data_IF_750314329018
#
_entry.id   IF_750314329018
#
_cell.length_a   1.000
_cell.length_b   1.000
_cell.length_c   1.000
_cell.angle_alpha   90.00
_cell.angle_beta   90.00
_cell.angle_gamma   90.00
#
_symmetry.space_group_name_H-M   'P 1'
#
loop_
_entity.id
_entity.type
_entity.pdbx_description
1 polymer ?
#
# COMPACT_ATOMS: atom_id res chain seq x y z
N UNK A 1 -10.78 15.46 28.84
CA UNK A 1 -10.16 15.47 27.88
C UNK A 1 -10.62 15.04 26.38
N UNK A 2 -10.60 15.56 25.85
CA UNK A 2 -10.90 15.81 24.13
C UNK A 2 -9.85 14.59 23.53
N UNK A 3 -10.19 13.61 23.30
CA UNK A 3 -9.50 12.51 22.76
C UNK A 3 -9.04 13.37 21.70
N UNK A 4 -7.77 13.31 21.07
CA UNK A 4 -7.13 13.98 19.41
C UNK A 4 -8.34 12.50 19.02
N UNK A 5 -8.97 12.74 18.22
CA UNK A 5 -9.25 11.33 17.07
C UNK A 5 -8.46 11.39 15.56
N UNK A 6 -7.86 10.52 15.50
CA UNK A 6 -7.19 10.19 14.59
C UNK A 6 -7.87 10.01 13.11
N UNK A 7 -7.71 10.54 12.35
CA UNK A 7 -7.92 11.01 11.08
C UNK A 7 -7.02 10.18 10.04
N UNK A 8 -7.08 8.90 9.58
CA UNK A 8 -6.39 8.07 8.74
C UNK A 8 -6.37 9.01 7.31
N UNK A 9 -5.63 8.96 6.47
CA UNK A 9 -4.79 9.62 5.70
C UNK A 9 -6.06 9.09 4.24
N UNK A 10 -6.70 7.70 4.10
CA UNK A 10 -7.84 8.48 3.07
C UNK A 10 -8.80 9.03 3.65
N UNK A 11 -9.22 9.56 4.93
CA UNK A 11 -10.28 10.13 5.39
C UNK A 11 -10.05 11.65 5.07
N UNK A 12 -8.63 12.14 4.31
CA UNK A 12 -8.60 13.28 3.84
C UNK A 12 -8.37 13.66 2.57
N UNK A 13 -9.85 13.13 2.12
CA UNK A 13 -10.28 13.26 0.71
C UNK A 13 -9.78 14.09 0.23
N UNK A 14 -10.44 15.48 0.81
CA UNK A 14 -9.60 16.94 0.06
C UNK A 14 -8.15 17.36 -0.44
N UNK A 15 -7.76 16.83 0.69
CA UNK A 15 -6.12 17.00 0.06
C UNK A 15 -5.64 16.55 -1.01
N UNK A 16 -5.88 14.64 -1.18
CA UNK A 16 -5.26 14.17 -2.19
C UNK A 16 -6.14 13.95 -3.47
N UNK A 17 -7.80 14.19 -3.35
CA UNK A 17 -8.74 14.36 -4.36
C UNK A 17 -8.40 15.05 -5.55
N UNK A 18 -7.90 16.45 -5.60
CA UNK A 18 -6.78 17.53 -6.63
C UNK A 18 -5.74 16.65 -7.33
N UNK A 19 -4.93 15.75 -6.63
CA UNK A 19 -3.78 14.95 -6.91
C UNK A 19 -4.71 13.76 -8.11
N UNK A 20 -5.94 13.63 -7.80
CA UNK A 20 -6.23 12.21 -8.69
C UNK A 20 -7.34 12.97 -10.08
N UNK A 21 -7.08 14.06 -10.00
CA UNK A 21 -8.23 14.71 -11.00
C UNK A 21 -7.75 14.13 -12.83
N UNK A 22 -8.51 13.80 -13.34
CA UNK A 22 -8.39 13.21 -15.02
C UNK A 22 -7.40 12.07 -14.63
N UNK A 23 -6.95 11.49 -13.49
CA UNK A 23 -6.24 10.09 -13.74
C UNK A 23 -7.11 8.84 -13.54
N UNK A 24 -6.20 8.13 -14.05
CA UNK A 24 -6.55 6.64 -13.85
C UNK A 24 -5.55 6.12 -12.95
N UNK A 25 -6.30 5.86 -11.89
CA UNK A 25 -6.20 5.30 -10.33
C UNK A 25 -5.71 3.68 -10.17
N UNK A 26 -5.27 3.07 -9.71
CA UNK A 26 -4.88 1.63 -9.08
C UNK A 26 -4.84 1.86 -7.32
N UNK A 27 -5.56 0.91 -6.91
CA UNK A 27 -5.64 0.88 -5.67
C UNK A 27 -5.29 -0.70 -4.89
N UNK A 28 -3.72 0.17 -4.17
CA UNK A 28 -3.55 -1.14 -3.43
C UNK A 28 -4.18 -0.87 -1.96
N UNK A 29 -4.68 -2.16 -2.08
CA UNK A 29 -5.27 -2.28 -0.51
C UNK A 29 -5.97 -3.58 -0.27
N UNK A 30 -6.22 -3.55 1.13
CA UNK A 30 -7.07 -5.02 1.83
C UNK A 30 -8.53 -4.91 2.22
N UNK A 31 -8.56 -5.78 2.99
CA UNK A 31 -10.02 -5.49 3.95
C UNK A 31 -9.89 -4.81 4.91
N UNK A 32 -8.58 -4.21 5.27
CA UNK A 32 -8.45 -3.24 6.41
C UNK A 32 -8.40 -2.10 5.93
N UNK A 33 -8.56 -1.34 4.67
CA UNK A 33 -8.85 -0.18 4.10
C UNK A 33 -10.17 0.44 4.11
N UNK A 34 -10.51 0.39 5.65
CA UNK A 34 -11.82 1.02 6.35
C UNK A 34 -11.37 2.36 6.52
N UNK A 35 -12.48 3.52 6.25
CA UNK A 35 -12.89 4.44 6.40
C UNK A 35 -14.28 4.73 7.30
N UNK A 36 -14.92 5.71 7.66
CA UNK A 36 -16.08 6.39 8.39
C UNK A 36 -16.51 5.30 9.66
N UNK A 37 -15.39 5.04 10.33
CA UNK A 37 -15.13 4.43 11.69
C UNK A 37 -15.50 2.92 11.09
N UNK A 38 -14.83 1.92 10.27
CA UNK A 38 -15.10 1.08 9.64
C UNK A 38 -16.14 0.38 9.05
N UNK A 39 -17.07 1.22 8.59
CA UNK A 39 -18.38 1.29 8.01
C UNK A 39 -18.12 1.17 6.63
N UNK A 40 -17.02 1.59 5.42
CA UNK A 40 -17.22 1.52 4.31
C UNK A 40 -15.71 1.21 3.86
N UNK A 41 -15.84 0.98 2.76
CA UNK A 41 -14.40 0.63 2.00
C UNK A 41 -13.67 1.92 1.64
N UNK A 42 -12.55 1.95 1.81
CA UNK A 42 -11.91 2.95 0.47
C UNK A 42 -12.27 3.47 -0.44
N UNK A 43 -12.63 2.04 -1.27
CA UNK A 43 -12.46 1.47 -2.53
C UNK A 43 -14.02 2.43 -3.17
N UNK A 44 -15.30 2.19 -2.30
CA UNK A 44 -16.27 2.84 -2.63
C UNK A 44 -16.86 4.00 -2.40
N UNK A 45 -15.84 4.31 -1.06
CA UNK A 45 -15.39 5.55 -0.78
C UNK A 45 -14.67 6.70 -2.16
N UNK A 46 -13.55 6.09 -2.43
CA UNK A 46 -13.29 6.65 -3.93
C UNK A 46 -14.43 6.95 -4.95
N UNK A 47 -14.88 5.58 -5.25
CA UNK A 47 -15.84 5.31 -6.92
C UNK A 47 -16.66 6.44 -5.90
N UNK A 48 -17.86 6.43 -5.19
CA UNK A 48 -18.27 7.23 -4.75
C UNK A 48 -18.54 8.73 -5.19
N UNK A 49 -17.12 8.97 -4.88
CA UNK A 49 -16.46 10.79 -5.15
C UNK A 49 -15.66 10.83 -6.59
N UNK A 50 -16.25 9.52 -7.11
CA UNK A 50 -16.05 10.25 -9.04
C UNK A 50 -14.50 9.80 -9.60
N UNK A 51 -13.65 9.59 -8.27
CA UNK A 51 -12.49 8.77 -8.72
C UNK A 51 -12.39 7.96 -9.83
N UNK A 52 -11.76 7.65 -10.75
CA UNK A 52 -11.26 6.99 -12.10
C UNK A 52 -10.37 5.52 -11.48
N UNK A 53 -11.28 4.67 -10.62
CA UNK A 53 -10.13 3.44 -10.02
C UNK A 53 -10.63 2.61 -11.34
N UNK A 54 -9.24 1.73 -11.88
CA UNK A 54 -9.35 1.44 -13.30
C UNK A 54 -8.80 -0.60 -13.07
N UNK A 55 -8.03 -0.29 -11.67
CA UNK A 55 -7.30 -1.15 -11.42
C UNK A 55 -6.97 -1.09 -9.75
N UNK A 56 -6.76 -2.78 -8.87
CA UNK A 56 -7.02 -3.18 -7.62
C UNK A 56 -5.74 -4.00 -7.50
N UNK A 57 -4.83 -3.61 -6.91
CA UNK A 57 -3.67 -4.61 -6.53
C UNK A 57 -3.82 -5.17 -4.63
N UNK A 58 -4.18 -6.00 -5.02
CA UNK A 58 -4.30 -6.66 -3.66
C UNK A 58 -2.31 -7.58 -2.94
N UNK A 59 -2.59 -7.28 -1.58
CA UNK A 59 -1.31 -7.81 -0.94
C UNK A 59 -1.52 -8.95 -0.43
N UNK A 60 -0.87 -10.11 0.09
CA UNK A 60 -1.27 -11.40 0.86
C UNK A 60 -2.50 -10.88 1.42
N UNK A 61 -3.15 -12.29 1.21
CA UNK A 61 -5.15 -13.02 1.76
C UNK A 61 -5.91 -12.47 0.74
N UNK A 62 -5.62 -11.33 -0.17
CA UNK A 62 -6.65 -10.64 -1.03
C UNK A 62 -7.17 -9.41 -0.65
N UNK A 63 -8.28 -9.02 -1.73
CA UNK A 63 -8.68 -7.44 -1.56
C UNK A 63 -9.77 -8.00 -0.15
N UNK A 64 -10.40 -8.96 -0.39
CA UNK A 64 -11.74 -8.94 0.56
C UNK A 64 -11.80 -9.93 1.49
N UNK A 65 -10.03 -9.83 1.78
CA UNK A 65 -10.04 -11.34 3.09
C UNK A 65 -10.20 -12.34 3.09
N UNK A 66 -10.43 -13.42 2.12
CA UNK A 66 -11.43 -14.18 1.82
C UNK A 66 -10.21 -14.99 1.46
N UNK A 67 -9.29 -15.14 1.28
CA UNK A 67 -8.03 -15.51 0.90
C UNK A 67 -7.02 -15.98 2.17
N UNK A 68 -6.73 -17.85 2.18
CA UNK A 68 -5.53 -18.05 3.29
C UNK A 68 -4.50 -17.35 2.92
N UNK A 69 -3.78 -17.71 4.72
CA UNK A 69 -1.87 -17.35 4.51
C UNK A 69 -1.57 -18.35 3.29
N UNK A 70 -0.22 -17.49 3.09
CA UNK A 70 0.26 -18.10 1.34
C UNK A 70 -0.47 -18.88 0.13
N UNK A 71 -1.73 -18.61 0.14
CA UNK A 71 -2.65 -19.15 -0.67
C UNK A 71 -1.97 -18.12 -2.19
N UNK A 72 -2.07 -18.95 -3.23
CA UNK A 72 -1.74 -18.27 -4.81
C UNK A 72 -3.12 -17.42 -4.53
N UNK A 73 -3.27 -16.18 -4.89
CA UNK A 73 -4.88 -15.39 -5.34
C UNK A 73 -4.08 -15.00 -6.49
N UNK A 74 -5.25 -15.66 -7.27
CA UNK A 74 -5.45 -15.17 -8.78
C UNK A 74 -5.51 -14.12 -9.28
N UNK A 75 -5.50 -13.55 -10.82
CA UNK A 75 -6.12 -12.12 -10.82
C UNK A 75 -7.50 -12.47 -10.82
N UNK A 76 -8.78 -11.64 -10.50
CA UNK A 76 -10.19 -12.13 -10.40
C UNK A 76 -10.39 -10.41 -10.69
N UNK A 77 -12.06 -10.36 -10.21
CA UNK A 77 -12.55 -8.86 -10.70
C UNK A 77 -13.62 -8.94 -9.05
N UNK A 78 -13.36 -7.43 -8.74
CA UNK A 78 -14.14 -7.33 -7.61
C UNK A 78 -15.73 -7.55 -7.69
N UNK A 79 -15.85 -8.60 -7.27
CA UNK A 79 -17.63 -8.97 -7.55
C UNK A 79 -18.75 -7.71 -7.13
N UNK A 80 -18.18 -6.92 -6.43
CA UNK A 80 -19.03 -5.64 -6.35
C UNK A 80 -19.08 -4.46 -7.56
N UNK A 81 -18.12 -4.17 -7.84
CA UNK A 81 -17.60 -2.95 -9.11
C UNK A 81 -17.12 -3.49 -10.43
N UNK A 82 -17.06 -4.46 -10.58
CA UNK A 82 -16.44 -4.40 -11.86
C UNK A 82 -14.95 -4.75 -11.97
N UNK A 83 -13.91 -3.96 -11.16
CA UNK A 83 -12.62 -3.56 -11.12
C UNK A 83 -12.18 -4.66 -11.01
N UNK A 84 -10.54 -4.73 -12.28
CA UNK A 84 -9.98 -6.02 -11.99
C UNK A 84 -9.22 -5.68 -11.14
N UNK A 85 -8.85 -7.08 -10.01
CA UNK A 85 -7.99 -7.28 -9.08
C UNK A 85 -6.62 -8.28 -9.26
N UNK A 86 -5.58 -7.50 -9.31
CA UNK A 86 -3.91 -8.14 -9.97
C UNK A 86 -3.64 -8.18 -8.40
N UNK A 87 -3.48 -9.68 -8.30
CA UNK A 87 -2.97 -10.26 -7.42
C UNK A 87 -1.18 -9.87 -6.85
N UNK A 88 -0.22 -9.31 -5.86
CA UNK A 88 0.74 -9.20 -6.12
C UNK A 88 1.81 -10.38 -5.21
N UNK A 89 0.80 -11.60 -5.25
CA UNK A 89 1.30 -12.86 -4.28
C UNK A 89 1.30 -13.78 -5.42
N UNK A 90 2.12 -14.00 -6.41
CA UNK A 90 1.91 -15.08 -7.16
C UNK A 90 3.25 -16.13 -7.14
N UNK A 91 3.86 -15.93 -5.94
CA UNK A 91 4.90 -17.27 -5.57
C UNK A 91 6.30 -16.66 -6.14
N UNK A 92 6.29 -16.40 -7.52
CA UNK A 92 7.83 -16.04 -8.45
C UNK A 92 8.32 -14.79 -7.80
N UNK A 93 7.73 -13.75 -8.88
CA UNK A 93 7.70 -12.11 -8.80
C UNK A 93 6.58 -11.45 -8.72
N UNK A 94 6.54 -10.70 -7.84
CA UNK A 94 5.26 -9.75 -7.43
C UNK A 94 5.25 -8.26 -7.92
N UNK A 95 5.89 -8.29 -9.21
CA UNK A 95 5.61 -7.10 -9.91
C UNK A 95 4.56 -7.39 -11.22
N UNK A 96 4.08 -6.14 -11.25
CA UNK A 96 2.62 -6.23 -12.47
C UNK A 96 3.41 -6.47 -13.62
N UNK A 97 2.70 -7.13 -14.76
CA UNK A 97 2.94 -7.15 -16.03
C UNK A 97 3.18 -5.17 -16.41
N UNK A 98 3.93 -4.66 -17.45
CA UNK A 98 3.64 -3.53 -18.66
C UNK A 98 2.20 -3.38 -18.58
N UNK A 99 1.46 -4.46 -19.21
CA UNK A 99 0.06 -4.17 -19.71
C UNK A 99 -0.75 -3.89 -18.66
N UNK A 100 -0.28 -4.38 -17.36
CA UNK A 100 -1.44 -3.91 -15.96
C UNK A 100 -0.71 -2.62 -15.76
N UNK A 101 0.59 -1.95 -16.07
CA UNK A 101 0.92 -1.03 -15.28
C UNK A 101 0.44 0.04 -16.39
N UNK A 102 0.04 -0.20 -17.41
CA UNK A 102 -0.59 0.63 -18.44
C UNK A 102 -1.82 1.38 -18.12
N UNK A 103 -2.85 0.85 -17.88
CA UNK A 103 -3.85 0.93 -17.15
C UNK A 103 -4.35 2.12 -15.76
N UNK A 104 -3.33 2.67 -15.25
CA UNK A 104 -3.35 3.57 -14.74
C UNK A 104 -2.58 4.80 -14.82
N UNK A 105 -2.42 5.83 -13.85
CA UNK A 105 -1.12 6.71 -14.38
C UNK A 105 -1.02 7.34 -12.61
N UNK A 106 -1.65 7.03 -11.38
CA UNK A 106 -1.26 7.06 -10.07
C UNK A 106 -2.00 5.67 -9.40
N UNK A 107 -1.07 4.85 -8.58
CA UNK A 107 -1.09 4.28 -7.43
C UNK A 107 -1.45 5.05 -6.16
N UNK A 108 -2.27 4.86 -5.67
CA UNK A 108 -3.02 4.70 -4.07
C UNK A 108 -2.54 3.43 -3.17
N UNK A 109 -2.31 3.61 -2.02
CA UNK A 109 -1.98 2.73 -1.44
C UNK A 109 -2.64 3.27 0.44
N UNK A 110 -3.28 2.06 0.23
CA UNK A 110 -4.44 2.07 1.68
C UNK A 110 -4.37 0.97 2.36
N UNK A 111 -3.14 0.44 3.35
CA UNK A 111 -3.04 -0.82 4.06
C UNK A 111 -2.42 0.05 5.47
N UNK A 112 -3.18 -1.16 6.21
CA UNK A 112 -2.99 -0.88 7.57
C UNK A 112 -1.97 -1.84 8.04
N UNK A 113 -0.53 -1.44 8.51
CA UNK A 113 0.38 -1.91 9.22
C UNK A 113 0.25 -2.27 10.55
N UNK A 114 0.63 -3.45 11.08
CA UNK A 114 1.32 -3.10 12.61
C UNK A 114 2.66 -2.96 13.28
N UNK A 115 3.47 -2.04 12.95
CA UNK A 115 4.86 -2.10 13.12
C UNK A 115 6.18 -2.86 13.49
N UNK A 116 5.45 -3.98 13.09
CA UNK A 116 6.61 -5.16 12.84
C UNK A 116 7.56 -5.67 11.43
N UNK A 117 8.73 -5.62 11.54
CA UNK A 117 9.22 -5.75 10.28
C UNK A 117 9.15 -7.35 9.03
N UNK A 118 8.39 -8.14 10.09
CA UNK A 118 8.27 -9.72 9.45
C UNK A 118 6.66 -9.39 9.13
N UNK A 119 5.80 -8.36 9.26
CA UNK A 119 4.57 -8.47 8.57
C UNK A 119 4.45 -7.66 7.12
N UNK A 120 4.44 -8.45 5.92
CA UNK A 120 4.88 -7.90 4.93
C UNK A 120 4.41 -7.01 4.10
N UNK A 121 3.02 -6.36 4.22
CA UNK A 121 3.18 -4.95 3.33
C UNK A 121 3.72 -4.39 2.92
N UNK A 122 4.61 -3.69 3.70
CA UNK A 122 5.91 -2.65 2.96
C UNK A 122 6.71 -3.39 2.02
N UNK A 123 6.50 -4.84 2.33
CA UNK A 123 7.14 -5.31 0.86
C UNK A 123 6.57 -5.21 -0.30
N UNK A 124 5.18 -5.64 -0.54
CA UNK A 124 4.48 -5.10 -1.25
C UNK A 124 4.70 -3.74 -1.95
N UNK A 125 4.22 -2.75 -1.07
CA UNK A 125 4.20 -1.21 -1.26
C UNK A 125 5.45 -1.24 -1.58
N UNK A 126 6.80 -1.59 -1.44
CA UNK A 126 8.22 -1.47 -1.73
C UNK A 126 8.03 -1.51 -3.54
N UNK A 127 7.94 -2.76 -3.39
CA UNK A 127 7.68 -3.48 -5.13
C UNK A 127 7.05 -2.55 -6.03
N UNK A 128 5.59 -1.86 -5.33
CA UNK A 128 4.70 -1.20 -6.32
C UNK A 128 4.99 0.25 -6.70
N UNK A 129 6.24 0.53 -5.76
CA UNK A 129 6.96 2.18 -5.66
C UNK A 129 7.95 2.09 -6.84
N UNK A 130 8.65 0.39 -6.83
CA UNK A 130 9.95 0.77 -7.90
C UNK A 130 9.44 0.29 -9.28
N UNK A 131 8.30 -0.64 -8.86
CA UNK A 131 7.44 -0.71 -10.54
C UNK A 131 7.05 0.53 -11.04
N UNK A 132 6.25 1.84 -10.07
CA UNK A 132 6.25 2.62 -10.40
C UNK A 132 7.08 4.11 -10.78
N UNK A 133 8.12 3.63 -9.92
CA UNK A 133 9.20 4.74 -10.95
C UNK A 133 9.52 4.33 -11.88
N UNK A 134 9.88 2.77 -12.45
CA UNK A 134 10.31 2.81 -13.91
C UNK A 134 9.46 2.70 -14.99
N UNK A 135 8.23 3.08 -14.64
CA UNK A 135 7.14 3.28 -15.65
C UNK A 135 6.96 4.85 -15.33
N UNK A 136 7.18 5.55 -14.61
CA UNK A 136 6.60 6.92 -14.59
C UNK A 136 5.60 7.21 -14.28
N UNK A 137 5.21 6.39 -12.82
CA UNK A 137 3.82 6.38 -12.52
C UNK A 137 4.16 7.42 -11.42
N UNK A 138 2.88 8.11 -10.78
CA UNK A 138 2.70 8.35 -9.14
C UNK A 138 2.22 7.66 -8.14
N UNK A 139 2.92 7.44 -7.15
CA UNK A 139 2.82 6.63 -5.87
C UNK A 139 2.15 7.31 -4.39
N UNK A 140 1.21 7.83 -3.84
CA UNK A 140 0.17 8.03 -3.14
C UNK A 140 0.04 7.06 -1.97
N UNK A 141 0.95 7.46 -0.96
CA UNK A 141 0.28 6.64 0.47
C UNK A 141 -0.96 7.09 1.45
N UNK A 142 -1.77 7.00 1.67
CA UNK A 142 -2.87 7.20 2.45
C UNK A 142 -2.88 6.61 3.54
N UNK A 143 -1.74 7.29 4.69
CA UNK A 143 -0.96 6.69 5.46
C UNK A 143 -2.20 6.26 6.95
N UNK A 144 -2.45 5.44 7.27
CA UNK A 144 -2.97 5.01 8.55
C UNK A 144 -1.76 4.65 9.98
N UNK A 145 -2.09 5.01 11.42
CA UNK A 145 -0.99 4.63 12.50
C UNK A 145 -0.69 3.59 12.85
N UNK A 146 0.45 3.47 13.18
CA UNK A 146 0.96 2.16 13.61
C UNK A 146 0.85 1.77 14.99
N UNK A 147 -0.13 0.71 15.27
CA UNK A 147 -0.26 0.56 16.39
C UNK A 147 0.75 0.35 17.62
N UNK A 148 1.60 0.20 17.30
CA UNK A 148 2.70 0.29 18.20
C UNK A 148 3.92 1.15 18.23
N UNK A 149 3.92 2.22 17.25
CA UNK A 149 4.40 3.72 17.20
C UNK A 149 5.56 4.06 18.02
N UNK A 150 5.07 3.92 19.78
CA UNK A 150 5.92 4.12 20.81
C UNK A 150 7.02 2.89 20.72
N UNK A 151 7.24 2.08 20.00
CA UNK A 151 8.04 0.68 20.34
C UNK A 151 9.27 0.84 19.27
N UNK A 152 10.34 0.78 19.30
CA UNK A 152 11.64 0.48 18.35
C UNK A 152 12.38 -0.26 19.50
N UNK A 153 12.18 -1.50 18.85
CA UNK A 153 13.04 -2.34 19.38
C UNK A 153 13.56 -4.03 18.58
N UNK A 154 14.14 -4.61 19.24
CA UNK A 154 15.20 -5.47 18.45
C UNK A 154 16.32 -5.01 17.30
N UNK A 155 16.64 -6.74 16.69
CA UNK A 155 18.07 -5.68 15.88
C UNK A 155 17.37 -5.28 14.78
N UNK A 156 18.53 -4.43 13.82
CA UNK A 156 18.77 -3.75 12.69
C UNK A 156 18.90 -5.06 11.86
N UNK A 157 18.22 -5.67 10.70
CA UNK A 157 18.39 -6.58 9.96
C UNK A 157 19.40 -6.45 9.11
N UNK A 158 20.28 -7.54 9.13
CA UNK A 158 21.66 -7.54 8.60
C UNK A 158 21.02 -7.58 6.86
N UNK A 159 21.38 -7.07 6.19
CA UNK A 159 20.96 -7.05 4.92
C UNK A 159 21.29 -8.24 3.89
N UNK A 160 22.43 -9.14 4.30
CA UNK A 160 22.77 -10.66 4.49
C UNK A 160 21.78 -11.55 4.10
N UNK A 161 21.35 -11.39 5.29
CA UNK A 161 20.03 -12.29 5.83
C UNK A 161 18.49 -11.59 5.10
N UNK A 162 19.03 -10.69 4.05
CA UNK A 162 17.56 -10.66 3.47
C UNK A 162 16.44 -11.57 2.51
N UNK A 163 15.59 -11.23 2.90
CA UNK A 163 14.24 -12.49 2.60
C UNK A 163 12.99 -11.90 2.23
N UNK A 164 11.98 -12.31 1.96
CA UNK A 164 10.41 -12.16 1.86
C UNK A 164 10.08 -11.36 3.52
N UNK A 165 10.41 -12.06 4.42
CA UNK A 165 9.97 -11.48 5.67
C UNK A 165 10.90 -10.86 6.38
N UNK A 166 11.58 -9.97 5.58
CA UNK A 166 12.63 -8.87 6.29
C UNK A 166 13.75 -8.33 5.23
N UNK A 167 12.99 -7.30 4.63
CA UNK A 167 13.62 -6.53 3.17
C UNK A 167 14.29 -5.27 3.43
N UNK A 168 14.44 -4.79 4.62
CA UNK A 168 14.89 -3.41 5.00
C UNK A 168 15.63 -3.62 5.87
N UNK A 169 16.34 -2.52 5.98
CA UNK A 169 17.53 -2.57 7.03
C UNK A 169 17.09 -1.40 8.25
N UNK A 170 15.73 -2.60 8.91
CA UNK A 170 15.11 -1.29 10.08
C UNK A 170 15.27 -2.65 11.05
N UNK A 171 14.64 -2.33 12.41
CA UNK A 171 14.55 -2.63 13.87
C UNK A 171 13.24 -3.86 13.35
N UNK A 172 13.43 -4.91 14.49
CA UNK A 172 12.17 -5.77 14.53
C UNK A 172 10.58 -5.08 15.00
N UNK A 173 11.19 -4.07 15.42
CA UNK A 173 9.42 -3.22 16.01
C UNK A 173 10.11 -1.91 15.21
N UNK A 174 9.93 -1.23 14.09
CA UNK A 174 10.40 -0.17 13.59
C UNK A 174 9.98 1.15 14.14
N UNK A 175 8.53 1.35 14.67
CA UNK A 175 8.31 2.58 15.76
C UNK A 175 7.42 3.72 14.20
N UNK A 176 7.85 3.22 12.85
CA UNK A 176 7.22 4.00 11.82
C UNK A 176 5.48 3.47 11.44
N UNK A 177 5.12 4.81 10.13
CA UNK A 177 4.03 4.10 9.53
C UNK A 177 4.39 3.70 8.75
N UNK A 178 3.31 3.39 7.46
CA UNK A 178 3.95 2.82 6.04
C UNK A 178 4.69 4.29 5.22
N UNK A 179 3.42 5.60 5.27
CA UNK A 179 4.21 6.48 5.12
C UNK A 179 5.40 7.13 5.41
N UNK A 180 5.77 7.15 6.94
CA UNK A 180 6.92 7.17 7.12
C UNK A 180 8.05 6.67 6.85
N UNK A 181 8.20 5.08 6.30
CA UNK A 181 8.85 4.26 5.83
C UNK A 181 8.72 4.34 4.47
N UNK A 182 7.91 4.88 3.67
CA UNK A 182 7.86 5.01 2.63
C UNK A 182 8.70 5.88 1.86
N UNK A 183 8.79 7.08 2.90
CA UNK A 183 9.54 8.26 2.77
C UNK A 183 11.27 7.57 3.26
N UNK A 184 11.32 7.36 4.21
CA UNK A 184 12.21 6.42 4.18
C UNK A 184 13.50 5.58 3.11
N UNK A 185 12.74 4.86 2.60
CA UNK A 185 13.04 3.65 1.63
C UNK A 185 13.39 4.13 0.39
N UNK A 186 12.87 5.86 -0.10
CA UNK A 186 12.88 6.36 -0.93
C UNK A 186 13.59 7.35 -0.87
N UNK A 187 14.16 8.07 0.30
CA UNK A 187 15.36 8.77 1.08
C UNK A 187 16.16 8.01 1.14
N UNK A 188 16.51 7.13 1.44
CA UNK A 188 17.70 6.36 1.86
C UNK A 188 17.84 5.31 0.21
N UNK A 189 17.63 5.94 -0.59
CA UNK A 189 17.93 4.84 -1.89
C UNK A 189 17.59 3.53 -1.81
N UNK A 190 16.92 2.91 -1.13
CA UNK A 190 16.83 1.67 -0.91
C UNK A 190 15.88 0.84 -1.94
N UNK A 191 15.63 1.66 -3.09
CA UNK A 191 14.63 0.73 -4.16
C UNK A 191 16.32 0.97 -5.49
N UNK A 192 16.06 -0.10 -6.55
CA UNK A 192 16.83 0.29 -7.36
C UNK A 192 16.06 1.11 -8.51
N UNK A 193 14.74 1.92 -8.79
CA UNK A 193 14.80 2.88 -9.08
C UNK A 193 14.81 4.22 -8.54
N UNK A 194 14.82 5.05 -8.86
CA UNK A 194 14.74 6.30 -8.27
C UNK A 194 13.22 6.71 -7.96
N UNK A 195 13.03 6.86 -7.19
CA UNK A 195 11.04 7.08 -6.79
C UNK A 195 11.16 8.57 -6.20
N UNK A 196 9.67 8.90 -6.85
CA UNK A 196 9.11 10.17 -6.25
C UNK A 196 7.42 9.65 -5.93
N UNK A 197 7.64 9.24 -4.76
CA UNK A 197 6.83 9.30 -3.67
C UNK A 197 6.34 10.92 -2.57
N UNK A 198 5.01 10.76 -2.86
CA UNK A 198 3.83 11.81 -1.96
C UNK A 198 3.41 11.05 -0.91
N UNK A 199 3.68 11.36 0.21
CA UNK A 199 2.98 10.64 1.30
C UNK A 199 1.99 11.80 1.91
N UNK A 200 0.69 12.11 1.91
CA UNK A 200 -0.62 12.56 2.80
C UNK A 200 -1.25 12.08 4.15
#
# INVERSE_FOLDING_TARGET
>A
MARAEVVVGAERLPEYLPLLRDSRVALLSNHTGLVNGGKEHTLDMLLRNGVNVTAIFSPEHGFRGDADAGSHVKNSVDAKTGIPIASLYNGKDSSPSPETMDRFDVILCDLQDVGVRYYTYYVTMMKLMDAAARSGKRFIVLDRPNPIAMMVDGPVLDMSLKSGVGALPVPVAHGMTLGELALMINGECWLPSATVCYTH
#
